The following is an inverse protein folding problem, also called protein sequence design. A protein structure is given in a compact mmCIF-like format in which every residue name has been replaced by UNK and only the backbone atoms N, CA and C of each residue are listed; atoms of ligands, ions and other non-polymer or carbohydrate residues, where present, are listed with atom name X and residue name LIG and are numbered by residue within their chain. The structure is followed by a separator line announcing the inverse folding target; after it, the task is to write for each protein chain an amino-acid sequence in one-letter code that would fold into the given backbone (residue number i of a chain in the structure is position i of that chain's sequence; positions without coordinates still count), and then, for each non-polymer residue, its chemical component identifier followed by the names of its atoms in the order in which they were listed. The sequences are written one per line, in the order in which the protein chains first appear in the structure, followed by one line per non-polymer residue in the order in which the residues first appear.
data_IF_434323473700
#
_entry.id   IF_434323473700
#
_cell.length_a   1.000
_cell.length_b   1.000
_cell.length_c   1.000
_cell.angle_alpha   90.00
_cell.angle_beta   90.00
_cell.angle_gamma   90.00
#
_symmetry.space_group_name_H-M   'P 1'
#
loop_
_entity.id
_entity.type
_entity.pdbx_description
1 polymer ?
#
# COMPACT_ATOMS: atom_id res chain seq x y z
N UNK A 1 -54.81 -53.01 -12.86
CA UNK A 1 -54.06 -51.62 -12.88
C UNK A 1 -52.54 -51.48 -13.10
N UNK A 2 -52.63 -50.76 -14.36
CA UNK A 2 -51.15 -50.66 -14.40
C UNK A 2 -51.19 -49.06 -14.05
N UNK A 3 -49.78 -49.57 -13.49
CA UNK A 3 -49.05 -47.61 -12.74
C UNK A 3 -47.81 -47.07 -14.48
N UNK A 4 -48.46 -46.39 -14.67
CA UNK A 4 -47.52 -45.68 -15.86
C UNK A 4 -46.91 -44.61 -15.20
N UNK A 5 -45.38 -44.96 -15.47
CA UNK A 5 -44.23 -43.97 -14.58
C UNK A 5 -44.06 -42.98 -15.80
N UNK A 6 -44.20 -42.10 -15.78
CA UNK A 6 -44.13 -41.04 -16.50
C UNK A 6 -42.36 -40.08 -15.65
N UNK A 7 -41.81 -40.59 -16.56
CA UNK A 7 -40.06 -40.02 -16.68
C UNK A 7 -40.41 -38.39 -17.10
N UNK A 8 -40.11 -37.33 -16.13
CA UNK A 8 -39.89 -36.05 -16.75
C UNK A 8 -38.24 -35.88 -16.59
N UNK A 9 -37.70 -35.74 -18.04
CA UNK A 9 -36.61 -35.15 -18.09
C UNK A 9 -36.50 -33.98 -18.46
N UNK A 10 -36.04 -33.55 -16.68
CA UNK A 10 -35.54 -31.97 -16.75
C UNK A 10 -34.22 -31.37 -17.78
N UNK A 11 -34.01 -31.13 -19.03
CA UNK A 11 -32.61 -30.41 -19.32
C UNK A 11 -32.36 -29.09 -18.86
N UNK A 12 -31.43 -28.89 -18.21
CA UNK A 12 -30.53 -28.13 -17.43
C UNK A 12 -29.91 -27.27 -18.87
N UNK A 13 -29.92 -26.31 -18.86
CA UNK A 13 -30.14 -25.18 -19.40
C UNK A 13 -28.65 -24.40 -18.95
N UNK A 14 -27.28 -25.29 -19.37
CA UNK A 14 -26.45 -24.35 -18.71
C UNK A 14 -25.93 -23.09 -19.99
N UNK A 15 -26.63 -21.97 -19.61
CA UNK A 15 -26.29 -20.33 -20.14
C UNK A 15 -25.01 -20.74 -19.56
N UNK A 16 -23.77 -20.77 -20.31
CA UNK A 16 -22.90 -20.53 -20.74
C UNK A 16 -22.39 -18.95 -20.91
N UNK A 17 -22.54 -18.17 -19.85
CA UNK A 17 -22.38 -16.69 -20.52
C UNK A 17 -21.19 -16.56 -20.78
N UNK A 18 -20.58 -16.44 -21.96
CA UNK A 18 -18.97 -16.06 -22.36
C UNK A 18 -19.30 -14.65 -22.19
N UNK A 19 -18.44 -14.49 -21.04
CA UNK A 19 -17.99 -13.08 -20.33
C UNK A 19 -17.08 -12.74 -21.12
N UNK A 20 -17.42 -11.89 -22.74
CA UNK A 20 -16.85 -11.33 -23.49
C UNK A 20 -15.70 -10.04 -22.89
N UNK A 21 -14.99 -10.54 -21.74
CA UNK A 21 -13.82 -9.56 -21.32
C UNK A 21 -13.46 -8.67 -22.95
N UNK A 22 -13.90 -8.04 -23.15
CA UNK A 22 -12.88 -6.55 -23.79
C UNK A 22 -11.20 -6.60 -23.13
N UNK A 23 -10.17 -6.54 -23.52
CA UNK A 23 -8.85 -6.36 -23.06
C UNK A 23 -9.05 -5.12 -22.28
N UNK A 24 -8.87 -5.15 -21.28
CA UNK A 24 -8.59 -3.83 -20.75
C UNK A 24 -7.38 -3.58 -20.97
N UNK A 25 -7.21 -2.25 -21.54
CA UNK A 25 -6.30 -1.64 -21.82
C UNK A 25 -5.97 -0.29 -20.81
N UNK A 26 -5.05 -0.66 -20.16
CA UNK A 26 -4.12 0.47 -19.10
C UNK A 26 -3.50 1.31 -19.97
N UNK A 27 -3.43 2.61 -19.43
CA UNK A 27 -2.86 3.73 -19.82
C UNK A 27 -1.50 3.77 -19.60
N UNK A 28 -0.49 3.38 -20.35
CA UNK A 28 1.00 3.53 -20.00
C UNK A 28 1.75 4.82 -20.69
N UNK A 29 2.25 5.47 -19.91
CA UNK A 29 3.21 6.66 -20.41
C UNK A 29 4.22 6.91 -20.09
N UNK A 30 5.43 7.03 -20.70
CA UNK A 30 6.98 7.13 -20.75
C UNK A 30 7.36 7.97 -19.61
N UNK A 31 6.44 9.27 -19.67
CA UNK A 31 6.67 10.31 -18.75
C UNK A 31 5.42 10.97 -18.36
N UNK A 32 5.19 11.41 -17.28
CA UNK A 32 4.43 12.83 -17.16
C UNK A 32 3.83 13.48 -18.15
N UNK A 33 4.60 14.46 -18.49
CA UNK A 33 4.46 15.10 -19.76
C UNK A 33 3.31 14.63 -20.96
N UNK A 34 4.05 13.01 -21.30
CA UNK A 34 2.95 12.57 -22.07
C UNK A 34 1.39 12.42 -22.29
N UNK A 35 1.29 12.14 -20.52
CA UNK A 35 0.03 12.55 -20.72
C UNK A 35 -1.39 13.67 -21.21
N UNK A 36 -1.30 12.58 -22.12
CA UNK A 36 -3.29 13.65 -22.55
C UNK A 36 -4.00 14.40 -21.82
N UNK A 37 -4.10 15.70 -22.11
CA UNK A 37 -4.58 16.61 -21.04
C UNK A 37 -6.24 16.06 -21.06
N UNK A 38 -6.48 15.64 -21.88
CA UNK A 38 -7.98 14.94 -21.42
C UNK A 38 -8.17 13.72 -20.43
N UNK A 39 -6.80 12.80 -20.18
CA UNK A 39 -7.02 12.33 -18.88
C UNK A 39 -6.32 12.57 -17.48
N UNK A 40 -6.14 14.07 -17.45
CA UNK A 40 -5.97 15.15 -16.39
C UNK A 40 -7.38 14.89 -15.83
N UNK A 41 -7.88 14.48 -14.85
CA UNK A 41 -8.82 14.78 -14.18
C UNK A 41 -9.08 16.54 -13.81
N UNK A 42 -10.20 17.04 -13.77
CA UNK A 42 -10.53 18.43 -13.42
C UNK A 42 -11.02 18.04 -11.93
N UNK A 43 -11.37 17.05 -11.26
CA UNK A 43 -12.14 16.92 -10.33
C UNK A 43 -12.12 15.16 -10.00
N UNK A 44 -11.23 14.62 -8.86
CA UNK A 44 -11.88 13.69 -8.76
C UNK A 44 -13.13 12.66 -7.84
N UNK A 45 -13.43 11.49 -8.19
CA UNK A 45 -14.71 11.04 -7.80
C UNK A 45 -14.62 11.62 -5.94
N UNK A 46 -13.37 11.58 -5.61
CA UNK A 46 -13.19 11.78 -4.28
C UNK A 46 -13.29 13.37 -4.06
N UNK A 47 -14.05 14.16 -4.73
CA UNK A 47 -13.85 15.35 -3.99
C UNK A 47 -14.65 15.77 -3.88
N UNK A 48 -15.98 14.54 -3.65
CA UNK A 48 -16.95 14.50 -2.94
C UNK A 48 -16.82 14.58 -1.73
N UNK A 49 -15.55 13.99 -1.04
CA UNK A 49 -15.36 13.57 0.28
C UNK A 49 -14.98 15.03 1.15
N UNK A 50 -14.27 16.22 0.21
CA UNK A 50 -14.13 17.27 0.74
C UNK A 50 -15.00 18.41 1.17
N UNK A 51 -16.73 17.87 0.96
CA UNK A 51 -17.70 18.41 1.34
C UNK A 51 -17.95 18.08 2.41
N UNK A 52 -17.65 16.90 3.26
CA UNK A 52 -17.86 16.72 4.27
C UNK A 52 -16.84 17.30 5.30
N UNK A 53 -16.01 18.20 5.23
CA UNK A 53 -14.91 19.03 6.12
C UNK A 53 -15.78 19.62 7.43
N UNK A 54 -15.31 18.79 8.46
CA UNK A 54 -16.16 20.04 9.86
C UNK A 54 -16.96 18.74 10.08
N UNK A 55 -17.19 17.64 9.19
CA UNK A 55 -18.66 17.20 10.27
C UNK A 55 -18.73 16.11 10.99
N UNK A 56 -19.01 16.31 12.00
CA UNK A 56 -19.01 15.29 13.17
C UNK A 56 -20.45 14.56 13.77
N UNK A 57 -19.97 13.92 15.02
CA UNK A 57 -21.14 13.01 15.60
C UNK A 57 -22.23 14.31 15.84
N UNK A 58 -23.45 13.23 15.31
CA UNK A 58 -24.98 14.01 15.63
C UNK A 58 -25.08 14.77 13.87
N UNK A 59 -24.43 14.91 13.33
CA UNK A 59 -24.86 15.55 11.88
C UNK A 59 -25.33 14.75 10.97
N UNK A 60 -26.03 15.27 10.03
CA UNK A 60 -26.03 14.35 8.70
C UNK A 60 -25.61 15.17 7.18
N UNK A 61 -25.04 14.77 6.32
CA UNK A 61 -24.08 15.42 5.05
C UNK A 61 -24.42 13.81 3.94
N UNK A 62 -24.79 14.50 2.95
CA UNK A 62 -25.05 13.95 1.53
C UNK A 62 -23.39 13.11 1.31
N UNK A 63 -23.08 11.85 1.13
CA UNK A 63 -22.06 10.71 1.01
C UNK A 63 -21.43 10.51 2.08
N UNK A 64 -22.26 10.73 3.62
CA UNK A 64 -21.53 10.03 4.28
C UNK A 64 -21.54 8.29 4.68
N UNK A 65 -22.92 8.07 3.86
CA UNK A 65 -23.03 6.48 3.68
C UNK A 65 -21.54 5.78 2.82
N UNK A 66 -21.44 6.84 1.65
CA UNK A 66 -20.54 6.42 0.94
C UNK A 66 -18.81 6.15 1.37
N UNK A 67 -18.49 6.97 2.70
CA UNK A 67 -17.71 6.77 3.40
C UNK A 67 -17.30 6.08 4.16
N UNK A 68 -18.64 5.64 4.90
CA UNK A 68 -18.51 4.77 5.80
C UNK A 68 -18.48 3.37 4.90
N UNK A 69 -18.47 3.07 3.48
CA UNK A 69 -18.46 1.75 2.93
C UNK A 69 -16.93 1.84 2.70
N UNK A 70 -16.07 3.11 2.22
CA UNK A 70 -14.81 3.34 1.99
C UNK A 70 -13.85 2.35 3.91
N UNK A 71 -14.66 3.25 4.76
CA UNK A 71 -14.23 2.50 6.10
C UNK A 71 -13.73 1.12 6.33
N UNK A 72 -15.15 0.77 5.61
CA UNK A 72 -15.91 -1.10 5.89
C UNK A 72 -15.06 -1.50 5.05
N UNK A 73 -14.59 -1.03 3.34
CA UNK A 73 -13.63 -1.80 2.43
C UNK A 73 -11.81 -1.69 3.25
N UNK A 74 -11.68 -0.70 4.31
CA UNK A 74 -10.66 -0.46 5.26
C UNK A 74 -10.29 -1.19 5.83
N UNK A 75 -11.17 -1.80 6.57
CA UNK A 75 -11.59 -2.34 7.49
C UNK A 75 -11.79 -1.40 9.28
N UNK A 76 -11.93 -0.48 8.90
CA UNK A 76 -12.47 0.48 10.25
C UNK A 76 -13.56 0.59 10.41
N UNK A 77 -14.60 -0.48 9.30
CA UNK A 77 -16.21 -0.47 9.93
C UNK A 77 -15.91 -1.67 10.05
N UNK A 78 -17.06 -2.56 10.71
CA UNK A 78 -17.60 -3.91 10.74
C UNK A 78 -18.45 -4.60 9.10
N UNK A 79 -17.50 -5.60 8.45
CA UNK A 79 -18.10 -5.83 7.26
C UNK A 79 -19.36 -6.45 8.03
N UNK A 80 -19.95 -7.38 8.80
CA UNK A 80 -21.17 -7.19 9.13
C UNK A 80 -22.31 -6.07 8.59
N UNK A 81 -22.22 -4.76 8.75
CA UNK A 81 -22.92 -3.98 8.76
C UNK A 81 -22.84 -3.14 7.73
N UNK A 82 -24.34 -3.13 6.53
CA UNK A 82 -24.27 -2.91 5.30
C UNK A 82 -25.37 -1.97 5.21
N UNK A 83 -26.45 -1.37 6.00
CA UNK A 83 -27.44 -0.33 5.89
C UNK A 83 -26.60 1.01 6.39
N UNK A 84 -26.12 1.47 5.58
CA UNK A 84 -25.34 3.05 6.07
C UNK A 84 -26.11 3.93 5.22
N UNK A 85 -26.24 4.82 6.51
CA UNK A 85 -27.36 6.12 5.97
C UNK A 85 -26.23 6.62 6.24
N UNK A 86 -26.64 8.37 5.80
CA UNK A 86 -25.45 9.52 5.45
C UNK A 86 -25.78 10.20 7.23
N UNK A 87 -25.80 9.67 8.46
CA UNK A 87 -25.49 9.84 9.62
C UNK A 87 -24.49 9.81 10.30
N UNK A 88 -23.80 10.68 10.64
CA UNK A 88 -22.33 11.00 11.32
C UNK A 88 -22.83 10.26 12.81
N UNK A 89 -22.78 8.76 12.71
CA UNK A 89 -23.36 7.48 13.68
C UNK A 89 -21.95 7.60 15.03
N UNK A 90 -22.17 7.14 15.88
CA UNK A 90 -21.30 6.37 16.99
C UNK A 90 -19.99 5.98 15.98
N UNK A 91 -20.25 4.56 14.99
CA UNK A 91 -19.97 3.90 14.90
C UNK A 91 -18.88 4.57 13.58
N UNK A 92 -18.91 5.54 12.67
CA UNK A 92 -18.53 6.72 11.88
C UNK A 92 -17.27 7.52 12.98
N UNK A 93 -17.92 8.07 13.71
CA UNK A 93 -17.09 8.59 14.87
C UNK A 93 -15.35 7.61 15.56
N UNK A 94 -16.48 6.46 15.56
CA UNK A 94 -14.86 5.36 15.93
C UNK A 94 -14.18 4.69 14.66
N UNK A 95 -14.75 4.97 13.96
CA UNK A 95 -14.15 4.47 12.58
C UNK A 95 -13.11 5.38 12.32
N UNK A 96 -13.18 6.66 12.38
CA UNK A 96 -12.13 8.48 12.07
C UNK A 96 -11.24 8.29 13.20
N UNK A 97 -11.64 8.38 14.49
CA UNK A 97 -10.72 7.95 15.80
C UNK A 97 -9.66 6.91 15.29
N UNK A 98 -9.93 5.91 15.21
CA UNK A 98 -8.93 4.76 14.80
C UNK A 98 -8.42 5.48 13.17
N UNK A 99 -9.14 5.86 11.55
CA UNK A 99 -8.18 5.64 10.96
C UNK A 99 -7.01 7.37 11.46
N UNK A 100 -7.86 8.48 11.96
CA UNK A 100 -6.53 9.25 12.42
C UNK A 100 -5.27 8.44 12.93
N UNK A 101 -5.74 7.72 14.25
CA UNK A 101 -4.40 7.35 15.04
C UNK A 101 -3.53 6.35 14.23
N UNK A 102 -4.27 6.01 12.97
CA UNK A 102 -3.57 4.60 12.75
C UNK A 102 -2.76 5.21 11.36
N UNK A 103 -3.00 6.81 10.89
CA UNK A 103 -2.26 7.55 10.07
C UNK A 103 -1.26 8.54 10.83
N UNK A 104 -1.43 8.71 11.67
CA UNK A 104 -0.12 9.41 12.93
C UNK A 104 -1.20 10.93 12.80
N UNK A 105 -2.21 11.28 12.65
CA UNK A 105 -3.15 12.53 13.24
C UNK A 105 -3.45 12.83 14.53
N UNK A 106 -4.23 14.03 14.69
CA UNK A 106 -4.94 13.89 16.10
C UNK A 106 -6.24 13.05 15.56
N UNK A 107 -6.76 12.09 16.71
CA UNK A 107 -7.66 11.09 16.62
C UNK A 107 -8.74 11.83 17.87
N UNK A 108 -9.08 13.33 16.61
CA UNK A 108 -10.43 14.10 16.92
C UNK A 108 -11.90 13.21 16.83
N UNK A 109 -11.79 12.44 15.91
CA UNK A 109 -13.07 11.50 15.89
C UNK A 109 -13.65 12.55 14.97
N UNK A 110 -13.41 13.10 14.27
CA UNK A 110 -14.13 14.55 13.26
C UNK A 110 -13.69 14.59 11.98
N UNK A 111 -14.16 14.50 10.55
CA UNK A 111 -13.74 14.55 9.69
C UNK A 111 -13.31 16.32 8.76
N UNK A 112 -12.10 16.63 10.20
CA UNK A 112 -11.28 17.43 9.74
C UNK A 112 -10.51 17.68 8.54
N UNK A 113 -9.86 18.87 7.93
CA UNK A 113 -9.16 19.09 6.97
C UNK A 113 -8.22 18.25 6.43
N UNK A 114 -7.32 17.60 7.64
CA UNK A 114 -5.99 17.17 7.72
C UNK A 114 -6.61 15.35 7.24
N UNK A 115 -7.75 14.75 7.89
CA UNK A 115 -8.31 13.43 7.42
C UNK A 115 -8.94 13.67 6.35
N UNK A 116 -9.64 14.19 5.91
CA UNK A 116 -10.06 14.23 4.50
C UNK A 116 -8.70 13.96 3.70
N UNK A 117 -7.61 15.18 3.96
CA UNK A 117 -6.85 15.37 2.58
C UNK A 117 -6.02 14.00 2.73
N UNK A 118 -5.86 13.21 3.85
CA UNK A 118 -5.43 11.99 3.78
C UNK A 118 -6.32 10.64 2.98
N UNK A 119 -8.00 11.12 3.32
CA UNK A 119 -8.54 10.06 2.92
C UNK A 119 -8.72 10.12 1.64
N UNK A 120 -8.32 11.08 1.06
CA UNK A 120 -9.04 11.25 -0.81
C UNK A 120 -7.04 10.82 -1.57
N UNK A 121 -6.31 10.53 -0.62
CA UNK A 121 -5.12 9.93 -1.34
C UNK A 121 -5.13 9.28 -1.82
N UNK A 122 -4.65 8.39 -3.37
CA UNK A 122 -4.48 6.93 -3.90
C UNK A 122 -3.55 5.91 -2.86
N UNK A 123 -4.07 5.00 -3.01
CA UNK A 123 -3.72 4.11 -1.91
C UNK A 123 -4.04 2.55 -2.24
N UNK A 124 -3.73 1.94 -2.18
CA UNK A 124 -3.51 0.34 -1.76
C UNK A 124 -5.28 0.23 -1.64
N UNK A 125 -5.91 -0.91 -2.33
CA UNK A 125 -7.17 -1.72 -2.12
C UNK A 125 -7.32 -2.60 -0.65
N UNK A 126 -5.50 -3.23 -0.68
CA UNK A 126 -5.90 -4.18 0.60
C UNK A 126 -6.27 -3.48 2.43
N UNK A 127 -7.20 -4.34 3.15
CA UNK A 127 -7.59 -3.62 3.89
C UNK A 127 -6.83 -3.23 5.29
N UNK A 128 -6.27 -2.06 5.72
CA UNK A 128 -5.52 -1.61 6.92
C UNK A 128 -5.97 -2.42 7.86
N UNK A 129 -6.76 -2.38 8.30
CA UNK A 129 -7.44 -4.06 9.26
C UNK A 129 -7.97 -5.03 9.36
N UNK A 130 -7.35 -6.10 9.22
CA UNK A 130 -7.69 -7.44 8.90
C UNK A 130 -7.91 -8.31 9.86
N UNK A 131 -7.98 -7.54 11.78
CA UNK A 131 -8.47 -7.98 12.59
C UNK A 131 -8.83 -7.58 14.00
N UNK A 132 -9.36 -6.89 14.73
CA UNK A 132 -10.00 -6.16 15.66
C UNK A 132 -8.76 -6.45 16.27
N UNK A 133 -8.01 -7.54 16.71
CA UNK A 133 -6.66 -7.65 17.30
C UNK A 133 -5.10 -6.91 16.44
N UNK A 134 -5.58 -6.52 15.78
CA UNK A 134 -4.27 -5.67 14.60
C UNK A 134 -4.23 -4.40 15.55
N UNK A 135 -4.16 -4.20 16.79
CA UNK A 135 -3.96 -3.16 18.07
C UNK A 135 -2.68 -3.02 17.47
N UNK A 136 -2.29 -1.92 16.72
CA UNK A 136 -0.68 -0.84 16.46
C UNK A 136 0.01 -0.97 17.94
N UNK A 137 0.42 -1.96 18.54
CA UNK A 137 0.69 -2.19 19.79
C UNK A 137 1.54 -2.97 20.51
N UNK A 138 2.34 -2.97 18.92
CA UNK A 138 3.82 -4.38 19.64
C UNK A 138 5.26 -3.21 18.61
N UNK A 139 6.10 -3.50 19.24
CA UNK A 139 7.38 -2.98 18.86
C UNK A 139 8.24 -2.67 17.69
N UNK A 140 7.11 -3.79 16.33
CA UNK A 140 7.53 -3.68 15.51
C UNK A 140 6.32 -2.43 14.33
N UNK A 141 6.48 -1.63 13.41
CA UNK A 141 5.68 -1.29 12.61
C UNK A 141 5.14 -1.65 11.29
N UNK A 142 6.20 -2.81 10.84
CA UNK A 142 5.30 -3.44 9.67
C UNK A 142 4.07 -4.37 10.08
N UNK A 143 3.34 -4.79 9.34
CA UNK A 143 2.14 -6.03 9.64
C UNK A 143 2.53 -7.25 8.76
N UNK A 144 1.58 -8.49 8.88
CA UNK A 144 1.24 -9.43 7.76
C UNK A 144 -0.52 -9.69 7.91
N UNK A 145 -0.66 -10.08 7.10
CA UNK A 145 -1.90 -10.94 6.65
C UNK A 145 -2.55 -11.46 7.62
N UNK A 146 -3.59 -11.89 8.11
CA UNK A 146 -4.41 -12.92 9.00
C UNK A 146 -2.95 -14.77 8.65
N UNK A 147 -2.97 -15.01 9.43
CA UNK A 147 -2.51 -16.35 9.68
C UNK A 147 -0.92 -16.49 9.23
N UNK A 148 0.10 -15.01 8.76
CA UNK A 148 1.39 -14.65 8.77
C UNK A 148 1.37 -15.53 7.25
N UNK A 149 1.08 -15.48 6.12
CA UNK A 149 0.68 -16.37 4.92
C UNK A 149 2.42 -15.85 4.26
N UNK A 150 2.91 -17.39 3.76
CA UNK A 150 3.96 -17.12 3.29
C UNK A 150 4.38 -18.07 2.23
N UNK A 151 4.47 -18.07 1.01
CA UNK A 151 5.13 -18.89 0.33
C UNK A 151 5.92 -20.35 0.74
N UNK A 152 5.59 -21.44 0.55
CA UNK A 152 5.71 -22.79 1.02
C UNK A 152 7.29 -22.51 1.03
N UNK A 153 8.06 -23.39 2.23
CA UNK A 153 9.78 -23.54 1.92
C UNK A 153 10.10 -24.24 1.05
N UNK A 154 9.33 -25.26 0.31
CA UNK A 154 10.22 -25.42 -1.15
C UNK A 154 9.88 -24.76 -2.12
N UNK A 155 9.24 -23.78 -1.97
CA UNK A 155 9.32 -23.01 -3.50
C UNK A 155 9.82 -21.70 -3.36
N UNK A 156 11.28 -21.51 -3.33
CA UNK A 156 12.29 -20.59 -3.33
C UNK A 156 11.95 -19.49 -4.79
N UNK A 157 11.84 -20.76 -6.01
CA UNK A 157 11.84 -20.07 -6.95
C UNK A 157 10.57 -19.83 -7.51
N UNK A 158 9.97 -18.94 -7.68
CA UNK A 158 8.50 -18.12 -7.73
C UNK A 158 8.42 -17.89 -9.43
N UNK A 159 7.38 -18.56 -9.79
CA UNK A 159 7.14 -17.94 -11.16
C UNK A 159 6.10 -16.80 -11.25
N UNK A 160 6.13 -15.79 -12.04
CA UNK A 160 5.12 -14.64 -12.42
C UNK A 160 4.70 -14.63 -13.56
N UNK A 161 3.36 -14.24 -13.69
CA UNK A 161 2.95 -14.22 -15.49
C UNK A 161 2.09 -12.85 -15.21
N UNK A 162 2.31 -12.45 -16.67
CA UNK A 162 0.61 -11.13 -16.89
C UNK A 162 -0.39 -11.91 -17.69
N UNK A 163 -1.50 -11.52 -17.22
CA UNK A 163 -2.70 -11.74 -17.94
C UNK A 163 -2.77 -11.34 -19.89
N UNK A 164 -2.25 -12.42 -20.26
CA UNK A 164 -2.24 -12.47 -21.90
C UNK A 164 -3.06 -10.98 -22.67
N UNK A 165 -4.38 -10.95 -22.52
CA UNK A 165 -5.65 -9.81 -22.57
C UNK A 165 -4.67 -8.64 -22.70
N UNK A 166 -4.12 -8.02 -21.57
CA UNK A 166 -3.62 -6.86 -21.69
C UNK A 166 -2.50 -6.16 -22.11
N UNK A 167 -2.03 -7.46 -23.00
CA UNK A 167 -1.07 -6.96 -23.98
C UNK A 167 0.43 -6.16 -23.55
N UNK A 168 0.63 -6.35 -22.59
CA UNK A 168 2.01 -5.57 -22.02
C UNK A 168 3.20 -5.96 -22.86
N UNK A 169 3.73 -4.11 -22.92
CA UNK A 169 5.09 -4.80 -23.85
C UNK A 169 6.37 -4.74 -22.99
N UNK A 170 6.90 -4.91 -23.69
CA UNK A 170 8.34 -5.36 -22.72
C UNK A 170 9.07 -4.31 -21.53
N UNK A 171 8.56 -2.76 -21.94
CA UNK A 171 8.88 -2.07 -21.52
C UNK A 171 8.02 -2.20 -20.35
N UNK A 172 6.96 -2.19 -20.37
CA UNK A 172 6.07 -2.60 -19.00
C UNK A 172 6.31 -3.90 -18.15
N UNK A 173 6.62 -4.72 -18.59
CA UNK A 173 7.11 -6.01 -18.11
C UNK A 173 8.00 -5.75 -17.58
N UNK A 174 9.24 -4.75 -17.96
CA UNK A 174 10.58 -4.42 -17.27
C UNK A 174 10.37 -3.55 -16.38
N UNK A 175 9.24 -2.76 -16.07
CA UNK A 175 9.14 -2.43 -14.35
C UNK A 175 8.90 -3.50 -13.56
N UNK A 176 7.92 -5.17 -13.71
CA UNK A 176 7.55 -5.44 -12.34
C UNK A 176 8.79 -6.06 -12.24
N UNK A 177 9.71 -6.16 -13.65
CA UNK A 177 10.81 -7.13 -13.40
C UNK A 177 11.81 -6.37 -12.10
N UNK A 178 12.41 -5.39 -12.21
CA UNK A 178 12.95 -4.19 -11.49
C UNK A 178 12.30 -4.74 -10.03
N UNK A 179 10.93 -4.44 -10.36
CA UNK A 179 10.16 -4.47 -8.52
C UNK A 179 10.54 -5.80 -7.77
N UNK A 180 10.63 -6.61 -8.50
CA UNK A 180 10.63 -8.32 -8.10
C UNK A 180 12.10 -8.18 -7.60
N UNK A 181 13.15 -7.42 -8.26
CA UNK A 181 14.77 -7.43 -8.47
C UNK A 181 15.11 -6.62 -6.64
N UNK A 182 14.01 -6.17 -6.82
CA UNK A 182 14.27 -5.52 -4.97
C UNK A 182 13.94 -6.42 -3.84
N UNK A 183 13.39 -6.70 -4.35
CA UNK A 183 12.49 -8.46 -2.99
C UNK A 183 13.66 -9.05 -2.92
N UNK A 184 13.63 -9.59 -4.36
CA UNK A 184 14.77 -10.65 -4.15
C UNK A 184 15.98 -10.17 -3.55
N UNK A 185 16.48 -8.92 -3.66
CA UNK A 185 17.44 -8.45 -2.67
C UNK A 185 17.42 -8.61 -1.83
N UNK A 186 16.48 -8.27 -0.64
CA UNK A 186 16.07 -8.64 0.80
C UNK A 186 15.67 -9.86 1.21
N UNK A 187 15.84 -10.99 0.67
CA UNK A 187 15.05 -12.04 0.62
C UNK A 187 15.56 -13.73 0.12
N UNK A 188 15.60 -14.65 0.22
CA UNK A 188 16.15 -15.63 -0.63
C UNK A 188 15.40 -16.43 -2.04
N UNK A 189 14.16 -15.59 -1.91
CA UNK A 189 13.96 -15.85 -3.00
C UNK A 189 14.18 -15.30 -4.26
N UNK A 190 13.66 -16.23 -5.65
CA UNK A 190 13.71 -16.16 -7.21
C UNK A 190 12.45 -15.71 -7.43
N UNK A 191 12.69 -14.72 -8.65
CA UNK A 191 11.63 -14.82 -9.24
C UNK A 191 11.93 -14.88 -11.39
N UNK A 192 10.76 -15.64 -11.63
CA UNK A 192 11.37 -15.70 -13.21
C UNK A 192 9.83 -16.02 -14.11
N UNK A 193 9.79 -14.76 -14.65
CA UNK A 193 8.45 -14.28 -15.71
C UNK A 193 8.41 -15.85 -16.30
N UNK A 194 7.34 -16.11 -16.44
CA UNK A 194 6.39 -17.39 -17.47
C UNK A 194 5.50 -16.72 -18.35
N UNK A 195 5.67 -17.29 -19.31
CA UNK A 195 4.12 -17.51 -20.43
C UNK A 195 3.22 -17.80 -19.96
N UNK A 196 2.86 -19.11 -19.01
CA UNK A 196 1.99 -19.75 -18.51
C UNK A 196 1.06 -19.45 -17.55
N UNK A 197 0.31 -17.90 -17.68
CA UNK A 197 -0.45 -17.40 -16.68
C UNK A 197 -1.15 -18.03 -15.43
N UNK A 198 -1.94 -19.35 -16.10
CA UNK A 198 -2.90 -20.36 -15.69
C UNK A 198 -1.87 -21.20 -14.65
N UNK A 199 -0.64 -21.47 -14.74
CA UNK A 199 0.36 -22.33 -13.76
C UNK A 199 1.54 -21.53 -13.29
N UNK A 200 1.60 -19.95 -13.47
CA UNK A 200 2.69 -19.15 -12.52
C UNK A 200 1.77 -18.79 -11.20
N UNK A 201 2.86 -19.06 -10.36
CA UNK A 201 2.52 -18.62 -8.95
C UNK A 201 2.05 -17.29 -8.64
N UNK A 202 2.40 -16.18 -9.01
CA UNK A 202 1.66 -15.08 -9.16
C UNK A 202 1.50 -14.96 -10.75
N UNK A 203 0.46 -14.14 -10.62
CA UNK A 203 -0.99 -13.54 -11.66
C UNK A 203 -1.15 -12.23 -11.63
N UNK A 204 -0.52 -11.59 -12.47
CA UNK A 204 -0.60 -9.71 -12.51
C UNK A 204 -1.28 -9.97 -14.00
N UNK A 205 -2.59 -8.46 -12.92
CA UNK A 205 -3.40 -8.43 -14.61
C UNK A 205 -4.05 -6.96 -14.03
N UNK A 206 -4.06 -6.36 -14.99
CA UNK A 206 -4.76 -4.42 -15.31
C UNK A 206 -6.40 -4.86 -15.38
N UNK A 207 -7.33 -4.18 -14.48
CA UNK A 207 -8.64 -4.80 -14.67
C UNK A 207 -9.13 -3.21 -14.49
N UNK A 208 -10.39 -2.86 -14.90
CA UNK A 208 -11.32 -1.56 -14.74
C UNK A 208 -12.33 -2.03 -13.91
N UNK A 209 -13.10 -1.11 -13.33
CA UNK A 209 -14.20 -1.52 -12.58
C UNK A 209 -14.60 -3.19 -12.06
N UNK A 210 -16.06 -3.57 -11.53
CA UNK A 210 -15.95 -4.55 -11.33
C UNK A 210 -15.47 -5.52 -12.39
N UNK A 211 -14.73 -6.90 -11.69
CA UNK A 211 -13.79 -7.61 -12.46
C UNK A 211 -13.66 -9.09 -11.74
N UNK A 212 -14.89 -9.27 -11.00
CA UNK A 212 -15.37 -10.76 -10.18
C UNK A 212 -14.72 -11.01 -9.83
N UNK A 213 -13.63 -10.26 -8.83
CA UNK A 213 -13.21 -10.42 -7.51
C UNK A 213 -13.98 -9.86 -6.35
N UNK A 214 -14.90 -9.43 -6.14
CA UNK A 214 -15.51 -8.33 -5.42
C UNK A 214 -15.36 -7.20 -4.62
N UNK A 215 -14.22 -6.87 -5.37
CA UNK A 215 -13.29 -5.64 -4.66
C UNK A 215 -13.04 -4.94 -6.13
N UNK A 216 -14.09 -4.25 -6.74
CA UNK A 216 -13.96 -3.35 -7.86
C UNK A 216 -12.85 -1.85 -7.93
N UNK A 217 -12.65 -1.48 -9.09
CA UNK A 217 -11.99 -0.91 -9.13
C UNK A 217 -12.88 0.24 -8.85
N UNK A 218 -12.40 1.82 -8.73
CA UNK A 218 -13.21 3.04 -8.80
C UNK A 218 -13.06 4.01 -9.73
N UNK A 219 -11.97 3.70 -10.74
CA UNK A 219 -11.47 4.43 -12.26
C UNK A 219 -10.20 5.03 -11.89
N UNK A 220 -10.12 6.17 -12.31
CA UNK A 220 -8.73 6.77 -12.47
C UNK A 220 -8.67 7.96 -10.99
N UNK A 221 -7.44 7.61 -10.36
CA UNK A 221 -7.02 7.30 -8.70
C UNK A 221 -8.00 7.06 -7.29
N UNK A 222 -7.48 7.09 -6.24
CA UNK A 222 -8.35 6.37 -4.84
C UNK A 222 -7.84 4.90 -4.95
N UNK A 223 -8.29 3.96 -5.53
CA UNK A 223 -7.78 2.65 -5.23
C UNK A 223 -6.64 1.85 -6.80
N UNK A 224 -5.47 1.86 -5.85
CA UNK A 224 -4.55 1.57 -7.54
C UNK A 224 -4.45 0.60 -7.73
N UNK A 225 -4.66 -0.68 -6.86
CA UNK A 225 -4.16 -1.95 -7.23
C UNK A 225 -4.51 -2.49 -5.65
N UNK A 226 -4.59 -3.90 -5.77
CA UNK A 226 -5.19 -4.96 -4.89
C UNK A 226 -4.03 -6.37 -5.29
N UNK A 227 -3.61 -6.87 -3.74
CA UNK A 227 -3.00 -8.19 -3.90
C UNK A 227 -3.56 -9.24 -3.09
N UNK A 228 -3.45 -10.36 -3.55
CA UNK A 228 -3.88 -11.45 -2.58
C UNK A 228 -2.50 -11.90 -1.92
N UNK A 229 -2.79 -12.54 -0.86
CA UNK A 229 -1.07 -12.99 -0.06
C UNK A 229 -1.25 -14.26 -0.31
N UNK A 230 0.17 -15.35 -0.33
CA UNK A 230 0.51 -16.41 -0.52
C UNK A 230 -0.68 -17.31 0.25
N UNK A 231 -0.94 -18.59 -0.85
CA UNK A 231 -0.35 -19.19 -2.04
C UNK A 231 -1.42 -18.37 -3.02
N UNK A 232 -2.73 -17.41 -2.73
CA UNK A 232 -3.45 -17.02 -3.68
C UNK A 232 -2.68 -16.71 -4.69
N UNK A 233 -1.57 -15.74 -4.77
CA UNK A 233 -0.76 -14.95 -5.53
C UNK A 233 -1.63 -14.02 -6.48
N UNK A 234 -2.40 -13.84 -6.43
CA UNK A 234 -3.05 -12.80 -7.54
C UNK A 234 -2.90 -11.17 -7.35
N UNK A 235 -2.32 -10.43 -8.03
CA UNK A 235 -2.16 -8.76 -8.35
C UNK A 235 -2.71 -8.23 -9.21
N UNK A 236 -4.08 -7.29 -8.74
CA UNK A 236 -4.56 -6.72 -9.69
C UNK A 236 -4.30 -5.40 -9.69
N UNK A 237 -4.14 -4.89 -10.81
CA UNK A 237 -3.91 -3.36 -10.45
C UNK A 237 -5.21 -2.68 -11.38
N UNK A 238 -5.50 -1.10 -11.35
CA UNK A 238 -6.75 -0.75 -11.95
C UNK A 238 -6.02 -0.20 -13.23
N UNK A 239 -6.75 -0.65 -14.19
CA UNK A 239 -6.68 -0.47 -15.80
C UNK A 239 -6.65 1.54 -16.37
N UNK A 240 -7.61 1.79 -15.42
CA UNK A 240 -8.16 3.24 -15.42
C UNK A 240 -7.13 4.33 -15.60
N UNK A 241 -6.03 3.80 -14.43
CA UNK A 241 -5.25 4.62 -14.03
C UNK A 241 -4.02 5.17 -15.15
N UNK A 242 -3.40 6.62 -14.74
CA UNK A 242 -2.25 7.28 -15.98
C UNK A 242 -1.05 6.86 -15.33
N UNK A 243 -0.61 5.44 -15.60
CA UNK A 243 0.61 4.74 -15.44
C UNK A 243 2.01 5.45 -15.93
N UNK A 244 2.51 5.99 -14.79
CA UNK A 244 3.75 6.82 -15.50
C UNK A 244 5.08 5.64 -14.93
N UNK A 245 5.87 5.16 -16.03
CA UNK A 245 6.73 4.06 -15.83
C UNK A 245 8.11 4.58 -16.44
N UNK A 246 8.53 5.47 -16.59
CA UNK A 246 10.26 6.35 -16.43
C UNK A 246 9.73 7.41 -15.07
N UNK A 247 9.85 7.24 -14.08
CA UNK A 247 9.68 8.21 -13.26
C UNK A 247 11.04 9.64 -12.68
N UNK A 248 11.35 9.70 -13.65
CA UNK A 248 12.65 10.76 -13.51
C UNK A 248 12.12 12.29 -13.89
N UNK A 249 11.06 12.34 -14.03
CA UNK A 249 10.09 13.58 -14.68
C UNK A 249 8.80 13.67 -13.94
N UNK A 250 8.67 12.97 -12.10
CA UNK A 250 7.51 13.39 -11.62
C UNK A 250 7.66 15.15 -10.61
N UNK A 251 8.45 15.60 -11.27
CA UNK A 251 8.63 16.96 -11.03
C UNK A 251 7.74 18.14 -11.11
N UNK A 252 6.83 18.02 -10.93
CA UNK A 252 5.94 19.71 -11.04
C UNK A 252 5.01 19.46 -11.58
N UNK A 253 4.15 17.81 -12.36
CA UNK A 253 2.94 18.19 -12.91
C UNK A 253 2.01 16.61 -12.78
N UNK A 254 0.61 16.76 -12.97
CA UNK A 254 -0.64 17.09 -12.45
C UNK A 254 -0.95 16.19 -11.24
N UNK A 255 -1.71 15.96 -10.68
CA UNK A 255 -2.61 15.52 -9.34
C UNK A 255 -3.01 14.11 -9.58
N UNK A 256 -3.08 13.32 -11.34
CA UNK A 256 -3.47 12.08 -12.01
C UNK A 256 -2.29 10.50 -12.10
N UNK A 257 -1.04 11.32 -11.87
CA UNK A 257 0.08 10.53 -12.41
C UNK A 257 0.54 9.64 -11.48
N UNK A 258 0.66 8.25 -11.73
CA UNK A 258 1.14 7.42 -10.91
C UNK A 258 2.42 6.76 -11.23
N UNK A 259 3.30 6.62 -10.65
CA UNK A 259 4.59 5.92 -10.49
C UNK A 259 4.19 4.17 -10.23
N UNK A 260 4.14 3.60 -11.46
CA UNK A 260 4.28 2.48 -11.55
C UNK A 260 4.93 1.26 -10.88
N UNK A 261 6.14 1.68 -10.90
CA UNK A 261 7.04 0.68 -10.33
C UNK A 261 6.81 0.98 -9.09
N UNK A 262 6.58 1.93 -7.75
CA UNK A 262 5.70 2.13 -6.75
C UNK A 262 4.66 1.21 -6.22
N UNK A 263 3.95 1.28 -7.36
CA UNK A 263 2.73 0.62 -6.92
C UNK A 263 3.24 -0.84 -6.96
N UNK A 264 3.91 -1.66 -7.90
CA UNK A 264 4.43 -3.06 -8.14
C UNK A 264 5.32 -3.11 -6.74
N UNK A 265 6.19 -2.72 -6.46
CA UNK A 265 6.80 -2.59 -5.31
C UNK A 265 6.03 -3.20 -3.99
N UNK A 266 5.01 -2.16 -3.89
CA UNK A 266 4.03 -2.16 -2.70
C UNK A 266 3.53 -3.48 -3.08
N UNK A 267 2.71 -3.86 -4.07
CA UNK A 267 2.00 -5.38 -4.40
C UNK A 267 2.41 -6.47 -4.18
N UNK A 268 4.11 -6.22 -4.48
CA UNK A 268 4.49 -7.59 -4.48
C UNK A 268 4.89 -7.60 -2.89
N UNK A 269 5.08 -7.34 -2.19
CA UNK A 269 4.74 -7.33 -0.51
C UNK A 269 3.81 -8.09 -0.02
N UNK A 270 2.61 -7.44 -0.38
CA UNK A 270 1.49 -8.51 -0.18
C UNK A 270 1.06 -9.59 -1.02
N UNK A 271 2.07 -10.02 -2.24
CA UNK A 271 1.94 -11.15 -2.71
C UNK A 271 3.23 -12.19 -1.84
N UNK A 272 4.16 -11.31 -1.52
CA UNK A 272 5.01 -12.22 -0.10
C UNK A 272 4.69 -12.74 1.34
N UNK A 273 3.34 -11.59 1.35
CA UNK A 273 2.27 -11.93 2.75
C UNK A 273 2.77 -10.79 4.00
N UNK A 274 3.33 -9.55 3.48
CA UNK A 274 3.05 -9.03 4.38
C UNK A 274 2.43 -7.55 4.09
N UNK A 275 1.81 -7.12 5.08
CA UNK A 275 0.57 -6.03 5.06
C UNK A 275 1.03 -4.33 5.13
N UNK A 276 0.02 -3.84 5.41
CA UNK A 276 0.52 -2.44 5.33
C UNK A 276 1.37 -2.26 6.64
N UNK A 277 2.52 -1.01 6.63
CA UNK A 277 2.96 -0.60 7.31
C UNK A 277 2.29 0.97 8.31
N UNK A 278 2.72 1.55 9.17
CA UNK A 278 2.50 2.34 10.23
C UNK A 278 3.32 3.30 9.55
N UNK A 279 4.56 2.97 8.67
CA UNK A 279 5.81 4.05 8.18
C UNK A 279 5.46 4.81 7.22
N UNK A 280 5.78 6.05 7.27
CA UNK A 280 4.99 6.56 5.95
C UNK A 280 6.07 6.68 4.66
N UNK A 281 7.56 6.38 5.10
CA UNK A 281 8.72 5.99 4.57
C UNK A 281 8.67 4.77 3.88
N UNK A 282 8.31 3.66 4.23
CA UNK A 282 8.62 2.19 4.06
C UNK A 282 7.37 1.93 3.06
N UNK A 283 7.91 1.19 1.85
CA UNK A 283 7.32 0.79 0.79
C UNK A 283 5.44 0.37 1.10
N UNK A 284 5.51 -0.30 2.19
CA UNK A 284 4.53 -1.41 2.67
C UNK A 284 3.51 0.22 3.28
N UNK A 285 3.97 1.18 3.48
CA UNK A 285 2.78 2.16 4.06
C UNK A 285 1.39 2.11 2.74
N UNK A 286 0.53 2.12 3.24
CA UNK A 286 -1.37 2.03 2.32
C UNK A 286 -0.99 3.21 0.91
N UNK A 287 -0.80 4.21 1.23
CA UNK A 287 -0.90 5.63 0.58
C UNK A 287 0.51 5.64 -0.02
N UNK A 288 0.61 5.85 -1.91
CA UNK A 288 1.05 6.56 -3.04
C UNK A 288 0.94 7.67 -3.64
N UNK A 289 1.21 8.53 -3.18
CA UNK A 289 0.73 9.76 -3.69
C UNK A 289 1.30 10.03 -5.35
N UNK A 290 0.27 10.37 -6.10
CA UNK A 290 0.86 10.74 -7.46
C UNK A 290 1.68 12.02 -7.61
N UNK A 291 2.40 11.86 -8.81
CA UNK A 291 3.84 12.49 -8.86
C UNK A 291 4.92 11.98 -7.59
N UNK A 292 4.70 10.98 -6.86
CA UNK A 292 5.90 10.48 -6.19
C UNK A 292 6.32 8.87 -6.87
N UNK A 293 7.73 8.65 -6.48
CA UNK A 293 8.51 7.73 -6.88
C UNK A 293 8.75 7.30 -5.98
N UNK A 294 8.26 5.96 -5.39
CA UNK A 294 8.71 5.56 -3.88
C UNK A 294 9.20 4.23 -4.53
N UNK A 295 10.56 3.64 -4.47
CA UNK A 295 10.76 2.18 -5.16
C UNK A 295 11.63 1.48 -4.08
N UNK A 296 12.07 2.37 -3.27
CA UNK A 296 12.94 1.86 -2.30
C UNK A 296 12.32 0.70 -1.12
N UNK A 297 12.96 -0.42 -0.52
CA UNK A 297 12.59 -0.64 0.55
C UNK A 297 12.83 0.39 2.05
N UNK A 298 12.36 0.67 2.77
CA UNK A 298 12.72 0.73 4.15
C UNK A 298 13.29 -0.08 4.97
N UNK A 299 13.87 0.28 5.77
CA UNK A 299 14.47 -0.84 7.20
C UNK A 299 13.07 -1.55 7.83
N UNK A 300 11.84 -0.56 7.29
CA UNK A 300 10.55 -1.44 7.95
C UNK A 300 10.08 -2.47 7.30
N UNK A 301 9.96 -2.36 5.75
CA UNK A 301 10.14 -3.38 4.87
C UNK A 301 11.41 -4.59 5.22
N UNK A 302 12.20 -4.36 5.05
CA UNK A 302 13.30 -5.18 5.13
C UNK A 302 13.16 -6.12 6.03
N UNK A 303 12.88 -5.81 7.23
CA UNK A 303 13.00 -6.28 8.92
C UNK A 303 11.62 -7.10 8.50
N UNK A 304 10.19 -6.50 7.92
CA UNK A 304 8.86 -7.36 8.11
C UNK A 304 8.87 -8.62 7.14
N UNK A 305 9.76 -8.18 6.01
CA UNK A 305 9.99 -9.44 4.54
C UNK A 305 11.25 -10.67 5.34
N UNK A 306 12.09 -10.23 5.86
CA UNK A 306 13.40 -11.02 6.98
C UNK A 306 12.79 -12.25 7.93
N UNK A 307 11.62 -11.19 8.52
CA UNK A 307 10.69 -12.28 9.47
C UNK A 307 10.24 -13.28 9.24
N UNK A 308 9.53 -12.92 7.48
CA UNK A 308 8.99 -14.11 6.50
C UNK A 308 9.81 -15.30 6.45
N UNK A 309 11.30 -14.93 5.48
CA UNK A 309 12.05 -15.33 4.81
C UNK A 309 12.90 -15.81 5.32
N UNK A 310 13.46 -15.21 6.33
CA UNK A 310 14.93 -15.02 6.75
C UNK A 310 15.95 -14.18 6.04
N UNK A 311 16.79 -13.71 6.81
CA UNK A 311 17.78 -12.90 5.80
C UNK A 311 18.59 -13.41 4.63
N UNK A 312 18.29 -12.38 3.65
CA UNK A 312 19.74 -12.79 2.37
C UNK A 312 20.98 -12.62 2.90
N UNK A 313 21.91 -14.04 2.72
CA UNK A 313 23.46 -12.95 3.14
C UNK A 313 23.94 -12.79 2.76
N UNK A 314 23.63 -12.10 1.19
CA UNK A 314 24.12 -11.12 -0.01
C UNK A 314 23.79 -9.99 0.61
N UNK A 315 22.79 -9.91 1.36
CA UNK A 315 22.30 -8.04 1.57
C UNK A 315 23.21 -7.50 2.04
N UNK A 316 23.29 -6.47 1.44
CA UNK A 316 24.46 -5.36 1.54
C UNK A 316 23.72 -4.38 2.62
N UNK A 317 22.66 -3.93 2.70
CA UNK A 317 22.04 -2.61 3.52
C UNK A 317 21.84 -1.48 2.44
N UNK A 318 22.29 -1.71 1.76
CA UNK A 318 22.08 -0.21 0.56
C UNK A 318 20.60 0.55 0.49
N UNK A 319 20.05 0.63 1.19
CA UNK A 319 18.92 1.61 2.05
C UNK A 319 19.65 2.77 1.88
N UNK A 320 19.38 4.06 0.71
CA UNK A 320 20.25 5.29 0.84
C UNK A 320 20.23 5.84 2.56
N UNK A 321 21.39 6.59 2.93
CA UNK A 321 21.70 7.16 4.51
C UNK A 321 20.73 8.44 3.79
N UNK A 322 19.41 8.47 4.76
CA UNK A 322 18.82 9.57 4.35
C UNK A 322 20.03 11.01 5.08
N UNK A 323 20.39 11.67 4.00
CA UNK A 323 21.25 12.96 4.43
C UNK A 323 20.38 13.83 4.61
N UNK A 324 20.12 14.38 5.39
CA UNK A 324 19.19 15.28 6.05
C UNK A 324 19.59 16.68 5.00
N UNK A 325 18.29 17.14 4.43
CA UNK A 325 18.45 18.14 3.57
C UNK A 325 18.98 19.58 4.00
N UNK A 326 20.13 20.17 3.98
CA UNK A 326 20.97 21.02 5.08
C UNK A 326 19.74 21.90 5.46
N UNK A 327 19.71 22.10 6.85
CA UNK A 327 19.13 23.43 7.52
C UNK A 327 20.01 24.90 6.38
N UNK A 328 18.95 25.57 5.97
CA UNK A 328 20.03 26.91 5.51
C UNK A 328 20.37 27.75 6.73
N UNK A 329 21.90 27.57 6.88
CA UNK A 329 22.76 27.65 7.53
C UNK A 329 23.05 29.29 6.85
N UNK A 330 22.81 30.40 7.54
CA UNK A 330 23.70 31.63 7.20
C UNK A 330 24.81 31.23 7.06
N UNK A 331 26.08 31.80 5.88
CA UNK A 331 27.35 32.19 6.10
C UNK A 331 27.80 32.84 7.33
N UNK A 332 28.47 32.52 8.04
CA UNK A 332 29.41 33.15 9.50
C UNK A 332 30.69 32.36 9.01
N UNK A 333 31.89 33.04 9.23
CA UNK A 333 33.39 32.81 9.09
C UNK A 333 33.78 32.02 10.22
N UNK A 334 35.37 31.10 9.52
CA UNK A 334 36.25 31.42 10.22
C UNK A 334 36.06 29.94 10.79
N UNK A 335 37.86 28.57 10.85
CA UNK A 335 38.64 28.95 10.32
C UNK A 335 39.94 28.10 10.75
N UNK A 336 40.42 27.16 9.72
CA UNK A 336 41.65 26.76 10.56
C UNK A 336 41.29 24.89 10.46
N UNK A 337 42.35 23.94 10.03
CA UNK A 337 43.14 23.15 9.91
C UNK A 337 42.37 21.65 11.39
N UNK A 338 43.01 20.84 11.15
CA UNK A 338 43.91 19.99 10.29
C UNK A 338 44.55 18.40 11.31
N UNK A 339 44.52 17.29 10.28
CA UNK A 339 45.23 15.91 10.98
C UNK A 339 44.45 15.22 11.79
N UNK A 340 44.03 13.90 11.70
CA UNK A 340 44.88 12.68 11.59
C UNK A 340 44.86 12.21 13.02
N UNK A 341 44.52 10.94 13.23
CA UNK A 341 44.57 9.90 14.23
C UNK A 341 44.26 9.83 16.24
N UNK A 342 44.16 9.21 16.37
CA UNK A 342 43.61 7.60 16.41
C UNK A 342 44.27 6.97 18.34
N UNK A 343 43.10 6.51 18.59
CA UNK A 343 42.85 5.48 19.72
C UNK A 343 44.25 5.81 21.04
N UNK A 344 43.38 5.83 22.10
CA UNK A 344 43.78 5.24 23.19
C UNK A 344 42.76 5.25 24.50
N UNK A 345 43.18 3.71 24.95
CA UNK A 345 42.57 3.24 25.90
C UNK A 345 42.76 4.12 27.76
N UNK A 346 41.37 3.94 28.31
CA UNK A 346 41.01 3.63 29.63
C UNK A 346 42.51 4.07 30.56
N UNK A 347 42.19 4.96 31.88
CA UNK A 347 42.57 4.49 33.28
C UNK A 347 41.66 5.15 33.96
N UNK A 348 40.65 4.17 34.97
CA UNK A 348 39.76 4.43 35.99
C UNK A 348 40.75 5.16 37.36
N UNK A 349 40.08 5.74 38.37
CA UNK A 349 40.08 5.71 39.57
C UNK A 349 38.80 6.42 40.37
N UNK A 350 38.64 5.40 41.56
CA UNK A 350 37.52 5.78 42.43
C UNK A 350 37.35 6.99 43.21
N UNK A 351 36.58 7.15 43.55
CA UNK A 351 35.79 7.46 45.06
C UNK A 351 34.87 8.22 44.78
N UNK A 352 34.00 7.12 46.09
CA UNK A 352 32.70 7.87 46.42
C UNK A 352 32.80 8.76 47.71
N UNK A 353 32.21 8.14 48.84
CA UNK A 353 30.73 9.53 48.90
C UNK A 353 30.75 10.74 50.74
N UNK A 354 30.36 11.38 50.68
CA UNK A 354 30.08 12.37 51.99
C UNK A 354 28.60 13.28 51.64
N UNK A 355 27.48 12.32 52.35
CA UNK A 355 26.11 13.22 52.72
C UNK A 355 26.39 13.95 53.61
N UNK A 356 25.69 15.01 53.60
CA UNK A 356 25.07 15.97 54.66
C UNK A 356 24.79 17.05 54.80
N UNK A 357 23.21 17.22 55.04
CA UNK A 357 22.58 18.55 55.44
C UNK A 357 22.43 19.64 55.07
N UNK A 358 21.12 20.34 54.79
CA UNK A 358 20.19 21.08 55.30
C UNK A 358 21.32 22.62 55.78
N UNK A 359 20.71 23.94 54.96
CA UNK A 359 19.99 25.02 55.65
C UNK A 359 19.59 25.66 54.55
N UNK A 360 17.80 25.97 54.84
CA UNK A 360 17.21 26.77 54.22
C UNK A 360 17.83 28.47 54.58
N UNK A 361 17.33 29.51 53.50
CA UNK A 361 17.48 31.17 53.85
C UNK A 361 16.42 32.11 52.43
N UNK A 362 15.92 31.57 52.49
CA UNK A 362 15.28 32.71 51.72
C UNK A 362 14.54 33.20 50.15
#
# INVERSE_FOLDING_TARGET
MKLTLFTVSSTFLIIISFISTNPTSANFFPNISSIPSSLIPNASIWDGFNKLAGCKKGEKADGLANLKRYFQRFGYINSSYSDFTDDFDDGLESAVKTYQFNFNLNSTGQLDVPTLQRIVQPRCGNADIVNANSTVGTVAHYSFFPNRPRWPPSRSDLTYAFLPQNQLSDVVRGVFARAFERWSEATTLTFAETPAFDRADIRIGFYSGDHGDGEPFDGVLGTLAHAFSPPAGRCHLDGDENWVINGDFLSGSPFSAVDLESVAVHEIGHLLGLGHSSVEEAIMYPTISSGVRKVELANDDVMGIQELYGSNPNYNGSGPVLTPRGERDTSGAHGGGCLLWGRFQLIGLLLAPVLLLLLLYV
#
